data_IF_713797138933
#
_entry.id   IF_713797138933
#
_cell.length_a   1.000
_cell.length_b   1.000
_cell.length_c   1.000
_cell.angle_alpha   90.00
_cell.angle_beta   90.00
_cell.angle_gamma   90.00
#
_symmetry.space_group_name_H-M   'P 1'
#
loop_
_entity.id
_entity.type
_entity.pdbx_description
1 polymer ?
#
# COMPACT_ATOMS: atom_id res chain seq x y z
N UNK A 1 10.61 -4.89 -17.40
CA UNK A 1 9.61 -4.83 -16.21
C UNK A 1 8.55 -4.18 -16.55
N UNK A 2 6.96 -5.08 -16.35
CA UNK A 2 5.71 -4.13 -17.27
C UNK A 2 5.73 -2.79 -16.08
N UNK A 3 5.50 -1.59 -16.61
CA UNK A 3 4.60 -0.44 -15.83
C UNK A 3 3.51 -0.81 -16.46
N UNK A 4 2.44 0.06 -14.89
CA UNK A 4 1.47 -0.36 -15.80
C UNK A 4 1.07 0.59 -16.65
N UNK A 5 -0.08 0.47 -17.98
CA UNK A 5 -0.57 0.96 -18.89
C UNK A 5 -1.54 2.44 -19.06
N UNK A 6 -2.08 2.45 -17.89
CA UNK A 6 -2.97 3.39 -17.36
C UNK A 6 -1.86 4.65 -16.87
N UNK A 7 -2.23 5.89 -17.17
CA UNK A 7 -1.03 7.18 -15.98
C UNK A 7 -1.57 6.77 -15.01
N UNK A 8 -2.93 7.10 -14.27
CA UNK A 8 -3.37 6.93 -12.80
C UNK A 8 -2.72 5.56 -12.26
N UNK A 9 -2.46 4.49 -12.86
CA UNK A 9 -2.16 3.09 -12.18
C UNK A 9 -0.74 3.47 -12.36
N UNK A 10 -0.17 4.51 -12.95
CA UNK A 10 1.37 4.56 -13.16
C UNK A 10 2.01 5.57 -11.92
N UNK A 11 1.61 6.45 -11.72
CA UNK A 11 0.97 7.31 -10.49
C UNK A 11 1.29 6.86 -9.27
N UNK A 12 0.30 5.85 -9.08
CA UNK A 12 0.47 5.31 -8.04
C UNK A 12 1.30 4.45 -7.39
N UNK A 13 1.82 3.51 -8.61
CA UNK A 13 3.18 3.09 -8.30
C UNK A 13 4.36 3.13 -8.28
N UNK A 14 4.30 4.43 -8.72
CA UNK A 14 5.95 5.45 -8.29
C UNK A 14 5.60 5.78 -6.97
N UNK A 15 4.42 6.18 -6.48
CA UNK A 15 4.50 6.81 -5.29
C UNK A 15 4.44 5.93 -4.54
N UNK A 16 3.85 4.59 -4.66
CA UNK A 16 4.49 3.18 -3.42
C UNK A 16 5.50 3.23 -3.40
N UNK A 17 7.05 3.09 -4.33
CA UNK A 17 8.17 2.98 -4.23
C UNK A 17 8.66 4.38 -3.46
N UNK A 18 8.29 5.77 -3.82
CA UNK A 18 8.76 6.65 -3.36
C UNK A 18 8.39 6.63 -1.86
N UNK A 19 7.45 6.41 -1.55
CA UNK A 19 7.07 6.42 0.22
C UNK A 19 7.93 5.24 0.78
N UNK A 20 8.23 4.05 0.25
CA UNK A 20 8.62 3.38 1.03
C UNK A 20 10.15 3.55 0.94
N UNK A 21 10.58 4.01 -0.28
CA UNK A 21 12.14 4.28 0.25
C UNK A 21 12.19 5.39 1.56
N UNK A 22 11.34 5.96 1.60
CA UNK A 22 11.21 7.31 2.20
C UNK A 22 11.07 6.54 3.59
N UNK A 23 10.07 5.79 3.94
CA UNK A 23 10.11 5.35 5.23
C UNK A 23 11.45 4.08 5.78
N UNK A 24 11.94 3.75 4.50
CA UNK A 24 13.57 2.77 4.71
C UNK A 24 14.17 3.90 5.09
N UNK A 25 14.82 5.13 4.56
CA UNK A 25 15.19 6.55 5.51
C UNK A 25 14.63 7.03 6.75
N UNK A 26 13.29 6.98 7.26
CA UNK A 26 13.06 7.66 8.34
C UNK A 26 13.38 6.25 9.25
N UNK A 27 13.02 4.86 9.19
CA UNK A 27 13.64 3.67 9.77
C UNK A 27 14.87 3.94 10.61
N UNK A 28 15.85 4.24 9.61
CA UNK A 28 17.39 4.11 9.46
C UNK A 28 17.77 5.35 10.79
N UNK A 29 16.54 6.30 10.54
CA UNK A 29 16.87 7.63 11.25
C UNK A 29 15.98 7.49 12.70
N UNK A 30 15.82 6.20 13.33
CA UNK A 30 14.71 6.24 14.10
C UNK A 30 13.66 6.67 14.00
N UNK A 31 13.39 7.30 13.46
CA UNK A 31 11.72 8.08 13.10
C UNK A 31 10.69 7.27 12.86
N UNK A 32 10.53 5.98 13.68
CA UNK A 32 9.92 4.70 13.67
C UNK A 32 8.59 5.01 12.96
N UNK A 33 7.56 6.13 14.10
CA UNK A 33 6.45 6.39 13.36
C UNK A 33 5.75 7.19 12.00
N UNK A 34 6.97 7.56 11.86
CA UNK A 34 7.04 8.19 10.34
C UNK A 34 7.54 7.13 9.52
N UNK A 35 8.22 6.14 9.57
CA UNK A 35 8.60 5.17 8.55
C UNK A 35 7.89 3.97 8.84
N UNK A 36 6.18 3.76 9.87
CA UNK A 36 5.38 3.32 9.68
C UNK A 36 4.15 3.86 8.50
N UNK A 37 4.27 5.17 8.92
CA UNK A 37 3.11 6.13 8.55
C UNK A 37 3.22 5.50 6.95
N UNK A 38 4.39 6.13 6.49
CA UNK A 38 5.40 6.35 4.73
C UNK A 38 4.70 4.94 4.36
N UNK A 39 5.34 3.72 5.04
CA UNK A 39 5.29 2.56 4.37
C UNK A 39 3.97 2.03 4.17
N UNK A 40 2.69 2.61 5.27
CA UNK A 40 1.56 2.59 4.55
C UNK A 40 1.14 2.85 4.22
N UNK A 41 1.21 4.32 3.51
CA UNK A 41 0.76 4.85 2.33
C UNK A 41 1.71 3.89 1.50
N UNK A 42 3.02 3.77 1.09
CA UNK A 42 3.20 2.25 0.21
C UNK A 42 2.61 1.57 -0.44
N UNK A 43 2.13 1.05 0.93
CA UNK A 43 1.18 -0.10 0.26
C UNK A 43 0.26 0.17 -0.06
N UNK A 44 -0.74 1.39 0.31
CA UNK A 44 -2.14 1.86 0.21
C UNK A 44 -2.04 1.91 -1.58
N UNK A 45 -1.02 2.99 -1.92
CA UNK A 45 -0.47 3.44 -3.38
C UNK A 45 -0.63 2.08 -4.44
N UNK A 46 0.52 0.85 -3.99
CA UNK A 46 0.91 -0.50 -4.72
C UNK A 46 -0.62 -1.21 -4.87
N UNK A 47 -1.45 -1.28 -3.82
CA UNK A 47 -2.85 -1.68 -4.00
C UNK A 47 -3.97 -0.74 -5.06
N UNK A 48 -3.93 0.23 -5.71
CA UNK A 48 -4.50 1.57 -5.74
C UNK A 48 -4.43 0.90 -7.32
N UNK A 49 -3.09 1.13 -7.57
CA UNK A 49 -2.16 0.92 -8.59
C UNK A 49 -2.96 -0.78 -9.25
N UNK A 50 -2.29 -1.72 -8.16
CA UNK A 50 -3.15 -2.66 -8.63
C UNK A 50 -4.62 -3.51 -9.09
N UNK A 51 -5.38 -2.50 -8.41
CA UNK A 51 -6.60 -2.32 -8.45
C UNK A 51 -7.24 -1.46 -10.23
N UNK A 52 -6.25 -0.57 -10.66
CA UNK A 52 -6.81 0.31 -11.59
C UNK A 52 -5.62 -0.87 -12.67
N UNK A 53 -4.82 -1.60 -12.61
CA UNK A 53 -4.19 -2.56 -13.12
C UNK A 53 -5.27 -4.16 -13.71
N UNK A 54 -5.94 -4.30 -12.91
CA UNK A 54 -7.25 -4.90 -12.85
C UNK A 54 -8.57 -4.83 -13.60
N UNK A 55 -8.93 -3.50 -13.33
CA UNK A 55 -10.16 -2.98 -13.52
C UNK A 55 -9.94 -2.65 -14.93
N UNK A 56 -11.20 -3.81 -15.85
CA UNK A 56 -11.62 -2.78 -17.23
C UNK A 56 -11.50 -1.60 -17.24
N UNK A 57 -10.66 -0.51 -18.69
CA UNK A 57 -10.13 -0.05 -19.36
C UNK A 57 -11.68 1.07 -19.22
N UNK A 58 -13.08 0.35 -19.46
CA UNK A 58 -14.34 1.36 -19.69
C UNK A 58 -14.74 1.56 -17.62
N UNK A 59 -14.18 0.95 -17.05
CA UNK A 59 -14.48 1.86 -15.57
C UNK A 59 -13.74 1.99 -15.05
N UNK A 60 -12.24 2.33 -15.11
CA UNK A 60 -10.82 2.66 -14.73
C UNK A 60 -11.75 4.18 -13.99
N UNK A 61 -12.05 4.82 -14.58
CA UNK A 61 -12.36 6.31 -14.31
C UNK A 61 -13.26 6.43 -13.24
N UNK A 62 -14.29 5.90 -13.00
CA UNK A 62 -14.97 5.55 -11.79
C UNK A 62 -14.39 5.24 -10.40
N UNK A 63 -13.67 3.75 -10.92
CA UNK A 63 -12.63 2.76 -9.61
C UNK A 63 -11.51 4.03 -9.12
N UNK A 64 -11.07 5.07 -9.97
CA UNK A 64 -9.93 5.87 -9.63
C UNK A 64 -10.81 7.06 -8.95
N UNK A 65 -11.99 7.13 -9.30
CA UNK A 65 -13.14 8.24 -8.09
C UNK A 65 -13.31 7.69 -7.35
N UNK A 66 -13.38 6.53 -7.11
CA UNK A 66 -13.53 6.23 -5.38
C UNK A 66 -12.42 5.95 -4.96
N UNK A 67 -11.57 6.61 -4.91
CA UNK A 67 -10.24 6.57 -3.62
C UNK A 67 -9.88 8.21 -3.54
N UNK A 68 -11.55 8.21 -2.44
CA UNK A 68 -11.26 9.51 -2.28
C UNK A 68 -12.17 9.26 -0.64
N UNK A 69 -11.54 10.13 0.08
CA UNK A 69 -12.13 10.26 1.53
C UNK A 69 -11.45 8.88 2.46
N UNK A 70 -12.12 8.85 3.47
CA UNK A 70 -11.54 7.67 4.73
C UNK A 70 -10.88 6.84 4.07
N UNK A 71 -12.34 5.63 3.50
CA UNK A 71 -12.21 4.54 2.92
C UNK A 71 -11.67 4.15 1.89
N UNK A 72 -10.71 5.14 1.28
CA UNK A 72 -9.93 5.10 0.28
C UNK A 72 -8.44 4.46 1.07
N UNK A 73 -8.56 4.54 2.25
CA UNK A 73 -6.86 4.60 3.18
C UNK A 73 -7.53 3.16 3.89
N UNK A 74 -8.16 2.44 3.64
CA UNK A 74 -8.76 0.94 4.52
C UNK A 74 -8.20 0.04 3.35
N UNK A 75 -7.14 -0.63 4.27
CA UNK A 75 -6.50 -1.88 3.87
C UNK A 75 -7.61 -3.13 3.26
N UNK A 76 -8.68 -2.97 3.92
CA UNK A 76 -9.67 -3.89 3.69
C UNK A 76 -10.54 -3.92 2.94
N UNK A 77 -10.82 -2.52 2.64
CA UNK A 77 -11.56 -1.86 1.30
C UNK A 77 -11.03 -2.24 -0.08
N UNK A 78 -9.68 -1.75 0.28
CA UNK A 78 -8.62 -1.80 -0.92
C UNK A 78 -9.30 -3.40 -1.27
N UNK A 79 -8.49 -4.04 -0.43
CA UNK A 79 -8.42 -5.53 -0.51
C UNK A 79 -9.67 -6.21 -1.62
N UNK A 80 -10.78 -5.56 -0.69
CA UNK A 80 -12.08 -6.05 -1.16
C UNK A 80 -12.48 -5.57 -2.70
N UNK A 81 -12.23 -4.27 -2.74
CA UNK A 81 -12.42 -3.57 -4.22
C UNK A 81 -10.67 -4.34 -5.37
N UNK A 82 -9.42 -4.71 -4.66
CA UNK A 82 -8.78 -5.65 -6.18
C UNK A 82 -9.70 -7.17 -6.61
N UNK A 83 -9.64 -7.78 -5.39
CA UNK A 83 -11.04 -9.30 -5.88
C UNK A 83 -12.22 -8.80 -6.38
N UNK A 84 -13.14 -7.84 -6.27
CA UNK A 84 -14.32 -7.38 -7.48
C UNK A 84 -14.23 -6.66 -8.54
N UNK A 85 -12.86 -6.20 -8.41
CA UNK A 85 -12.06 -5.87 -9.84
C UNK A 85 -11.12 -6.83 -11.03
N UNK A 86 -11.43 -8.29 -10.38
CA UNK A 86 -10.85 -9.14 -11.16
C UNK A 86 -9.43 -10.31 -10.38
N UNK A 87 -8.97 -9.10 -9.30
CA UNK A 87 -7.46 -9.77 -8.80
C UNK A 87 -7.68 -10.85 -8.35
N UNK A 88 -6.90 -11.46 -8.20
CA UNK A 88 -6.36 -13.19 -8.01
C UNK A 88 -6.40 -13.28 -6.21
N UNK A 89 -6.22 -14.33 -5.69
CA UNK A 89 -6.33 -14.42 -4.43
C UNK A 89 -5.06 -13.96 -4.16
N UNK A 90 -4.95 -13.81 -2.51
CA UNK A 90 -3.55 -13.16 -1.80
C UNK A 90 -2.40 -14.52 -1.54
N UNK A 91 -1.74 -14.57 -2.01
CA UNK A 91 -0.96 -15.58 -1.42
C UNK A 91 -1.14 -15.94 0.68
N UNK A 92 -0.53 -16.87 0.70
CA UNK A 92 -0.72 -17.20 2.39
C UNK A 92 0.47 -15.57 2.92
N UNK A 93 1.92 -16.01 2.63
CA UNK A 93 2.92 -14.66 3.24
C UNK A 93 2.27 -13.71 2.74
N UNK A 94 1.58 -12.94 1.83
CA UNK A 94 0.77 -11.67 1.60
C UNK A 94 -0.48 -11.76 2.63
N UNK A 95 -0.98 -12.33 2.68
CA UNK A 95 -2.21 -12.33 3.65
C UNK A 95 -1.68 -12.14 5.22
N UNK A 96 -0.54 -13.05 5.34
CA UNK A 96 0.03 -12.70 6.67
C UNK A 96 0.28 -11.44 7.02
N UNK A 97 1.37 -10.74 6.14
CA UNK A 97 1.88 -9.71 5.97
C UNK A 97 0.40 -8.93 6.43
N UNK A 98 -0.36 -8.67 5.65
CA UNK A 98 -1.79 -7.71 6.03
C UNK A 98 -2.22 -7.82 7.49
N UNK A 99 -1.75 -8.91 7.92
CA UNK A 99 -2.18 -9.24 9.38
C UNK A 99 -1.47 -8.34 10.01
N UNK A 100 0.02 -8.10 9.54
CA UNK A 100 1.38 -7.54 10.19
C UNK A 100 0.99 -5.96 10.58
N UNK A 101 0.09 -5.20 8.96
CA UNK A 101 0.32 -4.21 8.90
C UNK A 101 -1.05 -3.25 9.30
N UNK A 102 -2.37 -4.54 9.66
CA UNK A 102 -3.68 -3.79 9.80
C UNK A 102 -4.00 -2.74 11.13
N UNK A 103 -2.59 -2.31 11.57
CA UNK A 103 -2.58 -1.38 12.44
C UNK A 103 -3.00 0.18 11.95
N UNK A 104 -1.93 0.08 10.61
CA UNK A 104 -2.13 1.24 10.19
C UNK A 104 -2.93 1.90 10.07
N UNK A 105 -3.04 3.25 10.09
CA UNK A 105 -4.01 4.39 9.73
C UNK A 105 -3.83 5.87 9.47
N UNK A 106 -4.00 6.49 8.92
CA UNK A 106 -3.77 8.19 8.71
C UNK A 106 -4.04 9.01 10.17
N UNK A 107 -4.59 8.50 11.00
CA UNK A 107 -4.13 9.07 12.43
C UNK A 107 -3.20 9.30 12.95
N UNK A 108 -2.09 8.34 12.39
CA UNK A 108 -0.69 8.07 12.83
C UNK A 108 0.58 9.31 12.46
N UNK A 109 0.05 10.57 11.70
CA UNK A 109 0.23 11.59 11.73
C UNK A 109 -0.10 12.64 13.09
N UNK A 110 -0.89 12.21 13.87
CA UNK A 110 -1.08 12.86 14.92
C UNK A 110 -0.69 12.34 16.38
N UNK A 111 -0.32 11.21 16.10
CA UNK A 111 0.84 10.26 17.25
C UNK A 111 1.90 10.85 17.62
N UNK A 112 2.87 11.41 18.42
CA UNK A 112 3.97 11.92 19.23
C UNK A 112 4.71 11.05 19.27
N UNK A 113 4.36 9.92 20.04
CA UNK A 113 5.50 8.91 20.08
C UNK A 113 5.77 8.06 18.99
N UNK A 114 7.27 7.72 19.36
CA UNK A 114 7.82 6.61 18.43
C UNK A 114 6.68 5.07 18.43
N UNK A 115 6.66 4.54 17.57
CA UNK A 115 6.23 3.20 17.80
C UNK A 115 7.49 2.22 18.08
N UNK A 116 7.75 1.44 18.70
CA UNK A 116 8.53 0.21 19.00
C UNK A 116 9.47 0.11 17.90
N UNK A 117 10.86 0.04 18.09
CA UNK A 117 11.36 -0.35 16.90
C UNK A 117 11.60 -2.21 15.95
N UNK A 118 11.20 -3.01 17.13
CA UNK A 118 10.49 -4.46 16.56
C UNK A 118 9.36 -4.31 15.91
N UNK A 119 8.55 -3.51 16.11
CA UNK A 119 6.93 -3.16 15.98
C UNK A 119 7.28 -2.47 14.26
N UNK A 120 7.98 -1.21 14.08
CA UNK A 120 8.35 -1.05 13.33
C UNK A 120 9.03 -1.80 11.94
N UNK A 121 9.80 -2.37 12.21
CA UNK A 121 10.81 -3.02 11.48
C UNK A 121 10.19 -4.17 11.07
N UNK A 122 9.26 -4.96 11.81
CA UNK A 122 7.96 -5.61 11.62
C UNK A 122 7.00 -5.16 10.56
N UNK A 123 7.08 -4.19 10.53
CA UNK A 123 5.72 -3.43 9.81
C UNK A 123 6.38 -3.25 8.25
N UNK A 124 7.41 -2.65 8.38
CA UNK A 124 8.51 -2.36 7.13
C UNK A 124 8.38 -4.11 5.80
N UNK A 125 9.25 -4.48 6.87
CA UNK A 125 9.13 -6.05 6.06
C UNK A 125 8.17 -6.37 5.78
N UNK A 126 6.54 -7.09 6.46
CA UNK A 126 5.57 -6.91 5.58
C UNK A 126 5.07 -5.92 4.52
N UNK A 127 5.47 -4.69 4.69
CA UNK A 127 4.80 -3.76 3.45
C UNK A 127 5.97 -4.35 2.38
N UNK A 128 7.05 -4.25 2.66
CA UNK A 128 8.12 -4.60 1.65
C UNK A 128 7.73 -5.90 0.96
N UNK A 129 7.30 -7.03 1.59
CA UNK A 129 6.80 -8.28 1.03
C UNK A 129 5.05 -8.05 0.24
N UNK A 130 4.48 -7.11 0.50
CA UNK A 130 3.53 -6.76 -0.03
C UNK A 130 3.51 -5.77 -1.46
N UNK A 131 4.29 -5.08 -1.55
CA UNK A 131 5.26 -4.11 -2.49
C UNK A 131 5.50 -4.59 -3.62
N UNK A 132 6.33 -5.85 -3.26
CA UNK A 132 7.18 -6.94 -4.20
C UNK A 132 5.88 -7.47 -4.39
N UNK A 133 5.37 -8.47 -3.38
CA UNK A 133 4.13 -9.19 -4.40
C UNK A 133 3.47 -8.43 -5.59
N UNK A 134 2.84 -7.36 -5.22
CA UNK A 134 2.01 -6.56 -6.48
C UNK A 134 2.96 -5.95 -7.62
N UNK A 135 4.49 -5.78 -7.18
CA UNK A 135 5.21 -5.11 -8.17
C UNK A 135 4.87 -6.71 -9.35
N UNK A 136 5.61 -7.63 -8.97
CA UNK A 136 5.43 -9.02 -9.75
C UNK A 136 4.36 -9.07 -10.78
N UNK A 137 2.92 -8.55 -10.45
CA UNK A 137 1.59 -8.38 -10.75
C UNK A 137 1.31 -7.36 -11.97
N UNK A 138 2.22 -6.39 -11.83
CA UNK A 138 1.92 -4.69 -12.35
C UNK A 138 3.19 -5.33 -14.11
#
# INVERSE_FOLDING_TARGET
MATPNSVDARLFYRCAFHRYEDAQILLKAAHTTGAVYLAGYGVECILKSLILKETPRASQKDVFGSFRGGRAHDYDWLRTQYRQNGGAKFPREVTEAFTLINYWSTDLRYVPSNVRDNDADGFLSAAGKIIDWARGRL
#
